data_IF_698989874450
#
_entry.id   IF_698989874450
#
_cell.length_a   1.000
_cell.length_b   1.000
_cell.length_c   1.000
_cell.angle_alpha   90.00
_cell.angle_beta   90.00
_cell.angle_gamma   90.00
#
_symmetry.space_group_name_H-M   'P 1'
#
loop_
_entity.id
_entity.type
_entity.pdbx_description
1 polymer ?
#
# COMPACT_ATOMS: atom_id res chain seq x y z
N UNK A 1 -24.48 -4.68 30.05
CA UNK A 1 -24.75 -5.03 28.53
C UNK A 1 -23.06 -4.39 27.99
N UNK A 2 -21.98 -4.90 28.18
CA UNK A 2 -20.41 -4.25 27.69
C UNK A 2 -20.96 -5.12 26.33
N UNK A 3 -21.07 -4.04 25.10
CA UNK A 3 -21.18 -3.46 23.70
C UNK A 3 -19.49 -4.34 23.63
N UNK A 4 -19.25 -5.31 22.69
CA UNK A 4 -18.32 -5.97 22.10
C UNK A 4 -17.95 -4.87 20.92
N UNK A 5 -17.08 -3.60 20.88
CA UNK A 5 -16.88 -3.09 19.78
C UNK A 5 -16.20 -3.75 18.84
N UNK A 6 -16.27 -4.63 18.03
CA UNK A 6 -16.06 -5.97 17.48
C UNK A 6 -14.69 -5.41 17.18
N UNK A 7 -13.25 -5.67 17.55
CA UNK A 7 -12.02 -5.42 17.90
C UNK A 7 -11.62 -6.08 15.65
N UNK A 8 -10.64 -5.41 15.17
CA UNK A 8 -10.84 -6.36 13.72
C UNK A 8 -10.10 -7.24 13.70
N UNK A 9 -10.62 -8.03 13.78
CA UNK A 9 -9.55 -9.52 13.85
C UNK A 9 -8.51 -9.31 12.57
N UNK A 10 -7.29 -9.83 12.55
CA UNK A 10 -6.04 -10.18 11.50
C UNK A 10 -6.69 -10.64 10.33
N UNK A 11 -6.23 -10.29 9.16
CA UNK A 11 -6.58 -10.93 7.71
C UNK A 11 -5.96 -12.75 7.90
N UNK A 12 -6.85 -13.29 7.40
CA UNK A 12 -6.36 -14.65 6.95
C UNK A 12 -5.46 -14.73 5.89
N UNK A 13 -4.48 -15.33 5.97
CA UNK A 13 -2.98 -15.51 5.58
C UNK A 13 -2.79 -16.71 4.68
N UNK A 14 -2.14 -16.35 3.51
CA UNK A 14 -1.80 -15.45 2.78
C UNK A 14 -3.54 -14.41 2.25
N UNK A 15 -3.12 -13.22 2.35
CA UNK A 15 -4.34 -12.34 2.40
C UNK A 15 -4.09 -11.55 0.95
N UNK A 16 -5.91 -11.89 0.40
CA UNK A 16 -5.96 -11.23 -0.80
C UNK A 16 -6.88 -10.07 -1.11
N UNK A 17 -6.41 -9.01 -1.25
CA UNK A 17 -7.47 -8.21 -1.47
C UNK A 17 -7.69 -7.67 -2.87
N UNK A 18 -8.59 -7.03 -3.01
CA UNK A 18 -9.40 -6.59 -3.94
C UNK A 18 -9.71 -4.50 -3.92
N UNK A 19 -9.05 -3.61 -5.11
CA UNK A 19 -9.56 -2.49 -4.64
C UNK A 19 -9.25 -1.89 -6.17
N UNK A 20 -10.49 -0.76 -6.53
CA UNK A 20 -10.07 0.22 -7.66
C UNK A 20 -9.20 1.26 -7.51
N UNK A 21 -8.55 1.69 -8.23
CA UNK A 21 -8.01 2.69 -8.50
C UNK A 21 -8.69 3.79 -9.51
N UNK A 22 -8.48 5.43 -8.58
CA UNK A 22 -8.64 6.03 -8.74
C UNK A 22 -7.55 7.28 -9.22
N UNK A 23 -8.42 7.89 -9.92
CA UNK A 23 -7.01 9.10 -11.03
C UNK A 23 -6.98 10.74 -9.63
N UNK A 24 -5.61 11.53 -9.68
CA UNK A 24 -5.60 12.75 -9.05
C UNK A 24 -6.22 13.33 -9.78
N UNK A 25 -6.76 13.59 -11.12
CA UNK A 25 -6.91 14.68 -12.29
C UNK A 25 -9.01 14.29 -11.22
N UNK A 26 -9.32 13.44 -11.13
CA UNK A 26 -11.06 13.71 -11.03
C UNK A 26 -11.44 12.65 -10.26
N UNK A 27 -12.84 11.62 -10.44
CA UNK A 27 -13.38 10.44 -9.92
C UNK A 27 -12.86 9.22 -10.47
N UNK A 28 -12.36 9.29 -11.94
CA UNK A 28 -12.29 8.25 -12.78
C UNK A 28 -11.80 7.32 -12.37
N UNK A 29 -12.09 6.23 -12.68
CA UNK A 29 -11.74 4.98 -12.31
C UNK A 29 -10.34 4.68 -13.45
N UNK A 30 -9.18 4.43 -12.59
CA UNK A 30 -8.48 3.61 -13.40
C UNK A 30 -8.08 1.99 -13.82
N UNK A 31 -8.89 1.38 -13.27
CA UNK A 31 -8.81 0.02 -13.12
C UNK A 31 -8.84 -1.05 -11.83
N UNK A 32 -8.87 -2.18 -11.68
CA UNK A 32 -9.39 -3.00 -10.91
C UNK A 32 -7.58 -3.65 -10.91
N UNK A 33 -7.08 -3.35 -9.63
CA UNK A 33 -5.39 -3.86 -8.55
C UNK A 33 -6.20 -5.06 -7.90
N UNK A 34 -4.96 -5.98 -7.80
CA UNK A 34 -4.89 -7.29 -6.54
C UNK A 34 -3.60 -7.02 -5.97
N UNK A 35 -3.97 -6.92 -4.42
CA UNK A 35 -2.59 -7.07 -3.72
C UNK A 35 -2.83 -8.48 -2.79
N UNK A 36 -1.46 -9.31 -3.41
CA UNK A 36 -1.25 -10.39 -2.99
C UNK A 36 -0.59 -10.23 -1.48
N UNK A 37 -0.86 -10.12 0.09
CA UNK A 37 0.49 -10.96 1.15
C UNK A 37 0.71 -11.93 1.42
N UNK A 38 2.16 -12.17 0.88
CA UNK A 38 2.69 -13.43 0.99
C UNK A 38 3.45 -13.88 2.42
N UNK A 39 3.92 -12.83 2.74
CA UNK A 39 4.30 -12.38 4.20
C UNK A 39 3.90 -11.28 5.26
N UNK A 40 3.99 -10.92 6.26
CA UNK A 40 3.97 -9.94 7.19
C UNK A 40 5.80 -10.05 7.50
N UNK A 41 5.93 -8.63 7.29
CA UNK A 41 7.36 -7.73 7.79
C UNK A 41 7.41 -8.24 9.09
N UNK A 42 8.51 -8.33 9.48
CA UNK A 42 9.00 -8.99 11.23
C UNK A 42 8.98 -7.59 12.01
N UNK A 43 9.33 -7.74 12.77
CA UNK A 43 9.50 -6.60 13.80
C UNK A 43 10.66 -6.05 13.32
N UNK A 44 12.35 -6.88 13.55
CA UNK A 44 13.41 -6.19 12.91
C UNK A 44 12.96 -5.58 11.55
N UNK A 45 12.37 -5.84 10.78
CA UNK A 45 12.19 -5.06 9.80
C UNK A 45 11.74 -3.86 9.64
N UNK A 46 10.98 -3.60 10.30
CA UNK A 46 10.39 -2.51 10.78
C UNK A 46 10.94 -1.64 11.62
N UNK A 47 11.89 -1.90 12.15
CA UNK A 47 13.00 -1.36 13.21
C UNK A 47 14.11 -0.32 12.32
N UNK A 48 14.40 -1.29 11.32
CA UNK A 48 15.32 -0.92 9.97
C UNK A 48 14.88 -0.26 9.07
N UNK A 49 13.78 0.11 9.03
CA UNK A 49 12.99 1.34 7.85
C UNK A 49 13.10 2.49 8.90
N UNK A 50 12.20 1.99 9.87
CA UNK A 50 12.47 2.96 11.33
C UNK A 50 13.79 3.91 11.33
N UNK A 51 14.72 3.07 11.95
CA UNK A 51 15.72 3.37 12.13
C UNK A 51 17.06 4.45 11.20
N UNK A 52 16.56 4.16 9.65
CA UNK A 52 16.96 4.74 8.64
C UNK A 52 16.14 5.91 8.48
N UNK A 53 14.36 6.06 8.62
CA UNK A 53 13.85 7.57 8.21
C UNK A 53 14.42 8.07 9.13
N UNK A 54 14.95 7.78 11.30
CA UNK A 54 15.48 8.67 11.99
C UNK A 54 16.71 9.41 11.36
N UNK A 55 17.51 8.45 11.04
CA UNK A 55 19.01 8.98 10.63
C UNK A 55 19.13 9.36 9.43
N UNK A 56 18.89 9.04 8.17
CA UNK A 56 18.60 9.82 6.58
C UNK A 56 17.45 10.37 6.12
N UNK A 57 16.32 10.42 7.16
CA UNK A 57 15.18 10.83 5.99
C UNK A 57 14.62 9.54 4.95
N UNK A 58 13.44 9.99 4.52
CA UNK A 58 12.86 9.49 3.91
C UNK A 58 13.50 9.56 2.62
N UNK A 59 14.16 9.51 1.88
CA UNK A 59 14.85 9.55 0.63
C UNK A 59 16.35 8.37 0.75
N UNK A 60 16.39 7.96 1.91
CA UNK A 60 17.43 6.40 1.76
C UNK A 60 16.23 5.37 2.31
N UNK A 61 14.91 5.37 2.38
CA UNK A 61 13.99 4.18 2.41
C UNK A 61 14.65 2.91 1.17
N UNK A 62 14.42 3.75 0.04
CA UNK A 62 14.44 3.04 -0.80
C UNK A 62 15.77 2.13 -1.07
N UNK A 63 16.92 2.30 -0.43
CA UNK A 63 17.95 1.34 -0.43
C UNK A 63 17.53 0.08 0.51
N UNK A 64 17.12 0.50 1.76
CA UNK A 64 16.54 -0.34 2.62
C UNK A 64 15.55 -1.49 2.16
N UNK A 65 14.55 -1.10 1.53
CA UNK A 65 13.62 -1.96 0.54
C UNK A 65 14.37 -2.62 -0.66
N UNK A 66 15.49 -1.82 -1.46
CA UNK A 66 15.84 -2.94 -2.38
C UNK A 66 16.88 -3.81 -1.68
N UNK A 67 17.11 -3.73 -0.54
CA UNK A 67 18.16 -4.65 -0.09
C UNK A 67 17.28 -5.59 0.73
N UNK A 68 15.85 -5.51 0.57
CA UNK A 68 15.04 -6.77 1.33
C UNK A 68 15.02 -7.95 0.64
N UNK A 69 15.85 -8.44 0.14
CA UNK A 69 15.96 -9.99 -0.79
C UNK A 69 14.67 -10.29 -0.70
N UNK A 70 13.51 -10.54 0.50
CA UNK A 70 12.92 -11.50 0.21
C UNK A 70 11.16 -10.75 0.37
N UNK A 71 10.57 -10.14 -0.76
CA UNK A 71 9.31 -9.73 -0.86
C UNK A 71 8.31 -10.41 0.36
N UNK A 72 7.24 -9.24 0.43
CA UNK A 72 6.67 -9.68 1.59
C UNK A 72 5.51 -10.02 0.49
N UNK A 73 5.28 -9.45 -0.62
CA UNK A 73 3.40 -10.01 -1.87
C UNK A 73 4.05 -9.19 -2.93
N UNK A 74 2.61 -9.41 -3.51
CA UNK A 74 2.95 -8.38 -5.62
C UNK A 74 1.48 -8.11 -5.51
N UNK A 75 1.90 -6.74 -6.07
CA UNK A 75 0.37 -5.91 -6.74
C UNK A 75 0.57 -6.48 -7.93
N UNK A 76 -0.75 -6.41 -8.52
CA UNK A 76 -1.00 -6.25 -9.96
C UNK A 76 -1.74 -5.51 -9.85
N UNK A 77 -1.14 -4.43 -10.84
CA UNK A 77 -1.56 -3.13 -11.03
C UNK A 77 -2.44 -3.29 -12.24
N UNK A 78 -3.12 -2.36 -12.91
CA UNK A 78 -4.48 -2.34 -13.94
C UNK A 78 -3.23 -2.23 -15.18
N UNK A 79 -3.89 -3.26 -16.60
CA UNK A 79 -3.27 -2.49 -17.62
C UNK A 79 -3.45 -0.81 -18.20
N UNK A 80 -2.47 -0.52 -18.82
CA UNK A 80 -2.56 0.54 -19.54
C UNK A 80 -3.62 0.90 -21.05
N UNK A 81 -4.48 1.42 -20.79
CA UNK A 81 -5.50 0.67 -22.17
C UNK A 81 -5.05 1.93 -23.07
N UNK A 82 -4.51 3.00 -22.90
CA UNK A 82 -3.77 3.57 -24.01
C UNK A 82 -2.74 3.12 -24.82
N UNK A 83 -1.91 2.29 -24.45
CA UNK A 83 -0.60 1.75 -25.24
C UNK A 83 -1.03 0.34 -25.68
N UNK A 84 0.09 0.27 -26.92
CA UNK A 84 0.13 -1.70 -27.45
C UNK A 84 -0.73 -2.68 -26.39
N UNK A 85 -0.44 -3.67 -27.24
CA UNK A 85 -1.84 -5.17 -26.43
C UNK A 85 -0.85 -5.20 -25.30
N UNK A 86 0.57 -5.36 -24.78
CA UNK A 86 1.46 -5.32 -23.66
C UNK A 86 0.98 -4.92 -22.68
N UNK A 87 0.89 -3.46 -23.30
CA UNK A 87 0.27 -2.68 -21.99
C UNK A 87 -0.68 -2.68 -21.26
N UNK A 88 -1.52 -3.23 -22.13
CA UNK A 88 -3.35 -3.98 -21.25
C UNK A 88 -3.49 -4.58 -20.49
N UNK A 89 -1.78 -6.03 -20.73
CA UNK A 89 -1.72 -6.57 -19.61
C UNK A 89 -1.51 -5.59 -18.03
N UNK A 90 -2.00 -7.29 -16.79
CA UNK A 90 -1.75 -6.94 -15.60
C UNK A 90 0.13 -6.84 -15.34
N UNK A 91 0.15 -5.79 -13.90
CA UNK A 91 1.49 -6.04 -14.69
C UNK A 91 2.18 -6.02 -12.97
N UNK A 92 2.59 -7.56 -12.56
CA UNK A 92 3.28 -7.35 -11.21
C UNK A 92 4.36 -6.47 -10.35
N UNK A 93 4.09 -5.73 -9.42
CA UNK A 93 5.02 -5.92 -8.61
C UNK A 93 5.04 -5.94 -7.24
N UNK A 94 6.32 -6.18 -6.79
CA UNK A 94 6.81 -6.42 -5.93
C UNK A 94 6.77 -5.52 -4.66
N UNK A 95 5.72 -6.42 -3.53
CA UNK A 95 5.68 -5.50 -2.22
C UNK A 95 6.94 -6.11 -1.07
N UNK A 96 8.28 -4.80 -0.79
CA UNK A 96 9.25 -5.39 -0.30
C UNK A 96 9.00 -5.25 1.21
N UNK A 97 7.84 -4.72 1.44
CA UNK A 97 7.33 -4.74 3.17
C UNK A 97 5.90 -4.60 3.01
N UNK A 98 5.28 -5.35 4.25
CA UNK A 98 3.67 -5.38 4.20
C UNK A 98 3.69 -5.57 6.08
N UNK A 99 2.83 -4.79 6.55
CA UNK A 99 2.59 -5.00 7.62
C UNK A 99 0.80 -4.50 7.74
N UNK A 100 0.20 -5.59 9.08
CA UNK A 100 -1.39 -5.43 9.54
C UNK A 100 -0.56 -4.57 11.05
N UNK A 101 -1.55 -3.31 10.96
CA UNK A 101 -1.35 -2.80 12.30
C UNK A 101 -3.52 -2.99 12.80
N UNK A 102 -4.17 -3.90 14.21
CA UNK A 102 -5.15 -3.64 14.73
C UNK A 102 -4.70 -2.31 15.58
N UNK A 103 -5.82 -0.93 14.92
CA UNK A 103 -6.21 0.18 16.19
C UNK A 103 -7.68 -0.14 16.43
N UNK A 104 -7.95 0.42 17.59
CA UNK A 104 -9.17 0.76 18.13
C UNK A 104 -10.27 1.80 16.86
N UNK A 105 -9.66 2.16 15.78
CA UNK A 105 -10.64 2.72 14.38
C UNK A 105 -11.13 1.43 13.65
N UNK A 106 -10.27 0.12 13.46
CA UNK A 106 -10.45 -0.63 12.85
C UNK A 106 -8.88 -1.13 12.16
N UNK A 107 -8.96 -1.79 10.89
CA UNK A 107 -7.65 -2.44 10.55
C UNK A 107 -6.47 -1.33 9.85
N UNK A 108 -5.58 -1.22 9.59
CA UNK A 108 -4.32 -0.65 8.56
C UNK A 108 -3.90 -1.57 7.64
N UNK A 109 -3.36 -1.18 6.76
CA UNK A 109 -1.88 -2.12 6.59
C UNK A 109 -1.36 -0.71 5.62
N UNK A 110 -0.25 -1.07 6.42
CA UNK A 110 1.31 -0.49 5.40
C UNK A 110 1.83 -0.93 4.49
N UNK A 111 2.09 -1.01 3.52
CA UNK A 111 2.83 -1.81 2.01
C UNK A 111 3.60 -1.16 1.78
N UNK A 112 4.64 -1.68 1.03
CA UNK A 112 6.34 -0.62 0.60
C UNK A 112 6.43 -1.13 -0.80
N UNK A 113 6.48 -0.58 -2.09
CA UNK A 113 7.59 -1.26 -3.45
C UNK A 113 8.25 -0.64 -3.31
N UNK A 114 9.71 -1.00 -3.70
CA UNK A 114 10.73 -0.38 -4.34
C UNK A 114 10.77 0.22 -5.30
N UNK A 115 9.84 0.29 -6.29
CA UNK A 115 9.14 0.61 -7.04
C UNK A 115 8.24 1.86 -7.36
N UNK A 116 8.20 2.47 -8.18
CA UNK A 116 6.98 3.46 -8.62
C UNK A 116 6.06 2.47 -9.14
N UNK A 117 4.81 2.69 -8.59
CA UNK A 117 3.66 1.94 -8.63
C UNK A 117 3.01 3.29 -9.97
N UNK A 118 2.43 4.45 -9.50
CA UNK A 118 2.08 4.88 -10.06
C UNK A 118 0.32 4.91 -10.05
N UNK A 119 0.13 4.75 -9.29
CA UNK A 119 -1.46 4.20 -8.64
C UNK A 119 -2.21 5.80 -8.88
N UNK A 120 -3.16 5.58 -9.65
CA UNK A 120 -3.75 6.92 -9.57
C UNK A 120 -3.04 8.13 -10.27
N UNK A 121 -1.74 8.33 -10.90
CA UNK A 121 -0.76 9.33 -11.37
C UNK A 121 -1.63 9.52 -12.47
N UNK A 122 -1.49 11.36 -12.48
CA UNK A 122 -1.87 11.68 -14.09
C UNK A 122 -0.60 11.54 -14.79
N UNK A 123 -1.00 11.54 -16.25
CA UNK A 123 0.34 11.20 -17.36
C UNK A 123 1.36 12.42 -17.18
N UNK A 124 1.35 13.91 -16.55
CA UNK A 124 2.19 14.52 -16.09
C UNK A 124 3.09 14.36 -14.85
N UNK A 125 2.31 13.58 -14.18
CA UNK A 125 2.86 13.04 -12.69
C UNK A 125 3.72 11.93 -13.25
N UNK A 126 3.52 11.24 -13.89
CA UNK A 126 4.30 10.02 -14.50
C UNK A 126 5.65 10.62 -15.36
N UNK A 127 5.74 11.73 -15.63
CA UNK A 127 7.10 12.00 -15.91
C UNK A 127 7.52 12.74 -15.34
N UNK A 128 7.15 13.08 -13.91
CA UNK A 128 7.95 13.74 -12.97
C UNK A 128 9.31 13.09 -12.44
N UNK A 129 9.51 11.33 -12.69
CA UNK A 129 10.55 10.73 -12.47
C UNK A 129 11.20 10.58 -10.59
N UNK A 130 10.81 11.57 -9.87
CA UNK A 130 11.12 12.05 -8.96
C UNK A 130 10.84 10.83 -7.30
N UNK A 131 10.25 9.97 -7.67
CA UNK A 131 10.29 9.20 -6.64
C UNK A 131 10.28 7.52 -6.74
N UNK A 132 11.17 7.35 -6.20
CA UNK A 132 11.80 5.58 -6.85
C UNK A 132 10.80 4.49 -6.02
N UNK A 133 10.61 4.32 -4.58
CA UNK A 133 9.90 3.98 -4.04
C UNK A 133 8.18 4.28 -3.84
N UNK A 134 7.07 3.49 -3.45
CA UNK A 134 5.70 3.74 -2.79
C UNK A 134 5.34 3.24 -2.05
N UNK A 135 4.68 4.31 -0.98
CA UNK A 135 4.59 3.17 0.18
C UNK A 135 2.96 3.74 -0.33
N UNK A 136 1.87 2.20 0.61
CA UNK A 136 0.30 2.41 0.40
C UNK A 136 0.14 2.64 1.80
N UNK A 137 -0.85 3.15 2.55
CA UNK A 137 -1.39 3.76 3.33
C UNK A 137 -2.85 3.15 3.46
N UNK A 138 -3.51 1.50 3.76
CA UNK A 138 -4.73 1.65 3.67
C UNK A 138 -5.14 1.03 5.28
N UNK A 139 -7.00 2.11 5.04
CA UNK A 139 -6.98 1.94 6.58
C UNK A 139 -8.61 1.35 6.31
N UNK A 140 -9.13 0.32 6.54
CA UNK A 140 -10.30 -0.16 6.86
C UNK A 140 -11.74 0.19 7.57
N UNK A 141 -12.77 0.81 7.23
CA UNK A 141 -13.69 1.02 8.28
C UNK A 141 -14.27 -0.20 8.65
N UNK A 142 -15.19 -0.28 9.80
CA UNK A 142 -15.81 -1.08 10.42
C UNK A 142 -16.05 -2.14 9.64
N UNK A 143 -17.15 -1.56 8.54
CA UNK A 143 -18.07 -2.31 7.51
C UNK A 143 -16.90 -3.13 6.85
N UNK A 144 -15.60 -3.33 6.99
CA UNK A 144 -14.11 -4.45 6.50
C UNK A 144 -14.20 -3.55 4.81
N UNK A 145 -14.98 -2.58 4.54
CA UNK A 145 -14.45 -1.79 3.22
C UNK A 145 -13.04 -0.82 3.87
N UNK A 146 -12.32 -0.80 2.86
CA UNK A 146 -10.91 -0.03 3.47
C UNK A 146 -10.99 1.09 2.19
N UNK A 147 -10.26 1.96 2.52
CA UNK A 147 -9.61 3.46 1.74
C UNK A 147 -8.16 3.19 1.54
N UNK A 148 -7.67 3.01 0.48
CA UNK A 148 -5.61 3.52 0.68
C UNK A 148 -5.55 4.83 -0.17
N UNK A 149 -4.32 5.45 0.45
CA UNK A 149 -3.49 6.40 0.00
C UNK A 149 -2.20 6.03 -0.45
N UNK A 150 -1.59 6.64 -0.93
CA UNK A 150 -0.38 6.21 -1.73
C UNK A 150 0.59 7.73 -1.16
N UNK A 151 1.84 7.74 -0.63
CA UNK A 151 2.48 8.52 -0.30
C UNK A 151 4.36 8.06 -1.25
N UNK A 152 5.05 9.21 -1.43
CA UNK A 152 5.92 9.23 -2.12
C UNK A 152 7.15 9.24 -1.12
N UNK A 153 8.17 8.93 -1.17
CA UNK A 153 9.19 9.23 -0.41
C UNK A 153 9.15 10.91 0.15
N UNK A 154 8.52 11.65 -0.35
CA UNK A 154 8.79 13.34 0.49
C UNK A 154 7.57 12.92 1.66
N UNK A 155 6.79 12.06 1.68
CA UNK A 155 5.41 12.31 2.06
C UNK A 155 5.18 11.13 3.17
N UNK A 156 6.23 9.97 3.28
CA UNK A 156 6.52 9.75 4.38
C UNK A 156 6.94 9.68 5.45
N UNK A 157 6.30 9.51 6.78
CA UNK A 157 6.67 9.91 8.26
C UNK A 157 6.69 8.83 9.17
N UNK A 158 7.14 8.47 10.12
CA UNK A 158 7.58 7.77 11.54
C UNK A 158 6.54 8.77 12.66
N UNK A 159 5.28 7.67 12.76
CA UNK A 159 5.12 8.15 13.75
C UNK A 159 5.29 7.35 15.45
N UNK A 160 6.00 8.31 16.01
CA UNK A 160 6.56 7.70 17.15
C UNK A 160 5.67 6.90 18.36
N UNK A 161 4.71 7.47 18.22
CA UNK A 161 3.10 7.01 19.64
C UNK A 161 2.80 5.67 18.58
N UNK A 162 2.21 5.42 17.63
CA UNK A 162 2.29 4.09 17.07
C UNK A 162 3.12 4.03 17.10
N UNK A 163 4.30 3.94 16.64
CA UNK A 163 5.49 2.62 15.96
C UNK A 163 5.42 2.48 15.02
N UNK A 164 4.77 2.95 13.93
CA UNK A 164 4.47 2.25 12.94
C UNK A 164 4.93 3.90 11.46
N UNK A 165 5.20 3.62 10.52
CA UNK A 165 5.40 4.21 8.95
C UNK A 165 3.86 4.83 8.58
N UNK A 166 3.56 6.05 8.12
CA UNK A 166 2.10 6.75 7.86
C UNK A 166 2.48 7.76 6.48
N UNK A 167 1.62 8.38 5.97
CA UNK A 167 1.61 9.25 5.20
C UNK A 167 1.79 10.39 6.24
N UNK A 168 2.48 11.70 5.58
CA UNK A 168 2.42 12.81 6.15
C UNK A 168 0.69 13.25 5.75
N UNK A 169 0.38 14.46 6.95
CA UNK A 169 -0.76 15.08 6.49
C UNK A 169 -1.86 13.91 5.85
N UNK A 170 -2.07 12.94 5.93
CA UNK A 170 -2.59 11.71 5.58
C UNK A 170 -4.27 12.42 5.06
N UNK A 171 -4.83 13.22 6.08
CA UNK A 171 -6.31 13.77 6.10
C UNK A 171 -6.60 14.61 4.62
N UNK A 172 -5.40 15.22 4.10
CA UNK A 172 -5.26 15.91 2.88
C UNK A 172 -4.96 15.45 1.46
N UNK A 173 -4.31 14.27 1.89
CA UNK A 173 -3.78 13.27 0.97
C UNK A 173 -4.77 12.84 0.12
N UNK A 174 -4.77 12.96 -1.36
CA UNK A 174 -6.12 12.40 -1.79
C UNK A 174 -5.63 10.43 -1.83
N UNK A 175 -7.40 10.26 -2.15
CA UNK A 175 -7.47 8.71 -2.31
C UNK A 175 -7.07 8.42 -3.50
N UNK A 176 -6.25 6.81 -3.24
CA UNK A 176 -6.02 6.37 -4.56
C UNK A 176 -6.31 5.05 -4.76
N UNK A 177 -6.85 4.49 -3.52
CA UNK A 177 -8.03 2.91 -3.84
C UNK A 177 -8.68 3.24 -3.01
N UNK A 178 -10.10 3.02 -3.36
CA UNK A 178 -11.31 2.85 -3.11
C UNK A 178 -12.23 1.43 -3.10
N UNK A 179 -13.00 1.22 -2.54
CA UNK A 179 -13.26 -0.30 -2.22
C UNK A 179 -12.37 -1.50 -1.76
N UNK A 180 -11.72 -1.11 -0.91
CA UNK A 180 -10.59 -2.35 -0.74
C UNK A 180 -11.09 -2.93 0.08
N UNK A 181 -11.08 -4.50 -0.58
CA UNK A 181 -11.78 -5.42 0.83
C UNK A 181 -10.68 -6.46 0.19
N UNK A 182 -11.15 -7.69 1.42
CA UNK A 182 -10.27 -8.78 1.33
C UNK A 182 -11.14 -9.66 0.27
N UNK A 183 -10.63 -10.38 -0.65
CA UNK A 183 -10.93 -11.22 -1.45
C UNK A 183 -10.58 -12.70 -0.97
N UNK A 184 -11.32 -14.03 -1.29
CA UNK A 184 -11.37 -15.11 -0.80
C UNK A 184 -10.21 -15.41 -1.88
N UNK A 185 -9.27 -16.28 -1.68
CA UNK A 185 -8.08 -16.62 -2.62
C UNK A 185 -9.01 -17.70 -3.34
N UNK A 186 -9.27 -17.82 -4.45
CA UNK A 186 -9.54 -19.20 -5.15
C UNK A 186 -8.55 -19.79 -5.21
N UNK A 187 -8.84 -21.46 -4.74
CA UNK A 187 -8.29 -22.25 -4.92
C UNK A 187 -8.28 -22.45 -5.98
N UNK A 188 -6.86 -22.98 -6.52
CA UNK A 188 -7.01 -23.77 -7.63
C UNK A 188 -7.45 -25.50 -7.76
N UNK A 189 -8.91 -25.23 -8.47
CA UNK A 189 -8.86 -26.56 -8.59
C UNK A 189 -8.09 -27.40 -9.21
#
# INVERSE_FOLDING_TARGET
MTSDVGAARPLGFPAHLVARSISVSGPEDTGRIEIYVERWSTDEELDNLLGTLEKGGPGELLEVLERQRVRAGVVLMPGVQTHGERARMRTPKNLQFAREIITPAGRQLILASDERLGLGATRLDARKEIYEFTLMDIRFGPDGTGVGKVAAAADVVYNPETNILELKDYETKPVRLVNVRSAKLRGRG
#
